data_IF_510204895038
#
_entry.id   IF_510204895038
#
_cell.length_a   1.000
_cell.length_b   1.000
_cell.length_c   1.000
_cell.angle_alpha   90.00
_cell.angle_beta   90.00
_cell.angle_gamma   90.00
#
_symmetry.space_group_name_H-M   'P 1'
#
loop_
_entity.id
_entity.type
_entity.pdbx_description
1 polymer ?
#
# COMPACT_ATOMS: atom_id res chain seq x y z
N UNK A 1 1.97 -20.34 -2.60
CA UNK A 1 1.22 -18.98 -3.56
C UNK A 1 2.41 -18.11 -3.65
N UNK A 2 2.86 -17.86 -4.96
CA UNK A 2 4.17 -16.55 -5.04
C UNK A 2 3.18 -15.28 -5.16
N UNK A 3 3.50 -14.44 -4.38
CA UNK A 3 2.57 -13.29 -5.16
C UNK A 3 3.17 -12.66 -6.46
N UNK A 4 2.32 -11.56 -7.36
CA UNK A 4 3.09 -11.33 -8.05
C UNK A 4 3.07 -9.71 -8.00
N UNK A 5 4.29 -8.94 -7.54
CA UNK A 5 4.65 -7.59 -7.12
C UNK A 5 3.77 -6.36 -8.20
N UNK A 6 3.30 -6.96 -9.53
CA UNK A 6 2.41 -6.42 -10.21
C UNK A 6 0.92 -6.41 -10.40
N UNK A 7 0.84 -7.20 -9.73
CA UNK A 7 -0.80 -7.82 -9.45
C UNK A 7 -1.49 -6.23 -8.80
N UNK A 8 -2.94 -5.91 -9.37
CA UNK A 8 -3.55 -5.15 -8.94
C UNK A 8 -4.17 -5.35 -8.07
N UNK A 9 -4.33 -4.31 -6.82
CA UNK A 9 -4.83 -4.68 -5.54
C UNK A 9 -5.46 -3.41 -5.55
N UNK A 10 -7.14 -4.03 -5.58
CA UNK A 10 -8.18 -2.71 -5.28
C UNK A 10 -7.99 -2.34 -3.51
N UNK A 11 -7.37 -1.35 -3.30
CA UNK A 11 -7.25 0.18 -2.17
C UNK A 11 -8.76 0.04 -1.44
N UNK A 12 -9.59 0.04 -1.75
CA UNK A 12 -11.14 -0.36 -1.01
C UNK A 12 -11.44 -1.07 0.15
N UNK A 13 -10.82 -2.32 0.04
CA UNK A 13 -11.16 -3.21 0.85
C UNK A 13 -10.19 -3.09 1.98
N UNK A 14 -9.09 -2.46 1.71
CA UNK A 14 -7.44 -2.30 2.82
C UNK A 14 -8.36 -1.21 3.49
N UNK A 15 -8.80 0.03 2.91
CA UNK A 15 -9.06 1.44 3.43
C UNK A 15 -10.72 0.22 4.54
N UNK A 16 -11.57 -0.34 4.42
CA UNK A 16 -12.33 -0.92 5.05
C UNK A 16 -12.22 -1.73 6.08
N UNK A 17 -11.13 -2.42 5.66
CA UNK A 17 -10.34 -3.39 6.59
C UNK A 17 -10.03 -2.19 8.14
N UNK A 18 -9.08 -1.48 7.45
CA UNK A 18 -8.09 -1.11 8.46
C UNK A 18 -9.24 0.61 9.03
N UNK A 19 -10.19 0.46 9.20
CA UNK A 19 -10.88 1.63 8.88
C UNK A 19 -10.48 3.32 8.96
N UNK A 20 -9.66 3.34 7.39
CA UNK A 20 -9.40 4.40 6.52
C UNK A 20 -10.67 4.89 5.89
N UNK A 21 -10.39 6.32 6.21
CA UNK A 21 -11.58 7.19 5.26
C UNK A 21 -10.89 6.56 3.59
N UNK A 22 -11.42 6.38 2.49
CA UNK A 22 -11.20 5.98 1.20
C UNK A 22 -10.86 6.65 0.35
N UNK A 23 -11.99 7.97 0.66
CA UNK A 23 -11.68 8.88 -0.26
C UNK A 23 -10.05 10.32 -0.25
N UNK A 24 -10.24 10.08 1.56
CA UNK A 24 -8.68 11.13 2.01
C UNK A 24 -7.39 10.03 1.28
N UNK A 25 -7.41 8.59 1.54
CA UNK A 25 -6.41 8.13 0.60
C UNK A 25 -6.36 7.82 -0.83
N UNK A 26 -7.40 7.98 -1.70
CA UNK A 26 -7.12 8.13 -3.05
C UNK A 26 -6.67 9.77 -3.34
N UNK A 27 -7.18 10.91 -2.57
CA UNK A 27 -6.21 11.68 -2.45
C UNK A 27 -4.75 11.77 -2.18
N UNK A 28 -4.55 11.13 -1.10
CA UNK A 28 -3.14 11.14 -1.21
C UNK A 28 -2.22 10.59 -1.70
N UNK A 29 -2.77 9.44 -2.41
CA UNK A 29 -2.22 8.47 -3.38
C UNK A 29 -2.52 9.27 -5.06
N UNK A 30 -3.09 10.27 -5.47
CA UNK A 30 -3.61 10.91 -6.04
C UNK A 30 -2.42 12.25 -6.44
N UNK A 31 -1.32 12.61 -5.01
CA UNK A 31 -0.92 13.85 -4.59
C UNK A 31 0.51 13.40 -4.65
N UNK A 32 0.44 12.31 -4.35
CA UNK A 32 1.76 11.64 -4.36
C UNK A 32 2.39 11.28 -6.15
N UNK A 33 3.52 11.64 -6.39
CA UNK A 33 4.07 11.95 -7.57
C UNK A 33 4.48 10.64 -8.17
N UNK A 34 4.88 9.11 -7.55
CA UNK A 34 5.02 8.06 -7.78
C UNK A 34 4.02 7.36 -7.90
N UNK A 35 3.13 7.11 -6.39
CA UNK A 35 2.00 6.42 -6.63
C UNK A 35 0.79 6.70 -7.51
N UNK A 36 0.81 8.49 -7.95
CA UNK A 36 -0.43 8.93 -8.86
C UNK A 36 -0.29 8.10 -10.49
N UNK A 37 1.29 8.07 -10.74
CA UNK A 37 2.18 7.66 -11.54
C UNK A 37 1.44 6.02 -12.52
N UNK A 38 1.25 5.34 -11.20
CA UNK A 38 1.20 3.50 -11.21
C UNK A 38 -0.29 3.00 -10.95
N UNK A 39 -1.21 4.20 -10.29
CA UNK A 39 -2.55 3.79 -9.90
C UNK A 39 -3.29 3.37 -10.80
N UNK A 40 -4.28 2.48 -11.11
CA UNK A 40 -5.25 2.20 -12.25
C UNK A 40 -6.39 2.22 -11.65
N UNK A 41 -7.23 2.97 -12.71
CA UNK A 41 -8.89 2.74 -12.26
C UNK A 41 -9.46 1.82 -13.12
N UNK A 42 -9.91 0.30 -12.23
CA UNK A 42 -10.38 -0.89 -12.87
C UNK A 42 -11.61 -1.23 -12.38
N UNK A 43 -12.52 -1.56 -13.49
CA UNK A 43 -13.90 -1.74 -13.65
C UNK A 43 -14.82 -3.05 -12.83
N UNK A 44 -15.10 -2.80 -11.76
CA UNK A 44 -15.38 -4.03 -10.99
C UNK A 44 -16.69 -4.14 -11.50
N UNK A 45 -17.44 -5.52 -12.22
CA UNK A 45 -18.59 -5.70 -11.78
C UNK A 45 -19.22 -6.61 -10.70
N UNK A 46 -19.90 -6.09 -9.85
CA UNK A 46 -20.90 -6.12 -8.86
C UNK A 46 -21.87 -7.48 -9.43
N UNK A 47 -22.06 -8.17 -7.70
CA UNK A 47 -23.12 -9.20 -7.95
C UNK A 47 -24.90 -8.62 -8.75
N UNK A 48 -25.06 -7.35 -8.30
CA UNK A 48 -26.10 -7.12 -8.87
C UNK A 48 -26.14 -6.50 -10.64
N UNK A 49 -24.60 -6.68 -11.38
CA UNK A 49 -24.45 -6.36 -12.43
C UNK A 49 -24.28 -5.20 -12.87
N UNK A 50 -23.94 -4.01 -12.27
CA UNK A 50 -23.67 -3.05 -12.06
C UNK A 50 -22.10 -3.15 -12.16
N UNK A 51 -21.19 -1.92 -12.95
CA UNK A 51 -20.07 -1.32 -12.61
C UNK A 51 -19.33 -0.37 -12.30
N UNK A 52 -18.75 -0.22 -11.33
CA UNK A 52 -18.06 -0.03 -10.44
C UNK A 52 -16.76 0.14 -10.42
N UNK A 53 -16.38 1.64 -10.66
CA UNK A 53 -15.24 2.31 -10.56
C UNK A 53 -14.34 2.34 -9.26
N UNK A 54 -12.95 1.08 -9.65
CA UNK A 54 -12.20 0.88 -8.15
C UNK A 54 -10.77 1.24 -8.64
N UNK A 55 -10.05 2.11 -7.55
CA UNK A 55 -8.71 2.41 -7.58
C UNK A 55 -7.75 1.07 -7.39
N UNK A 56 -6.87 0.93 -7.89
CA UNK A 56 -6.01 0.04 -7.54
C UNK A 56 -4.82 0.38 -7.57
N UNK A 57 -3.91 -0.16 -6.95
CA UNK A 57 -2.44 -0.21 -7.28
C UNK A 57 -1.65 -1.53 -7.14
N UNK A 58 -0.56 -1.65 -8.12
CA UNK A 58 0.02 -2.69 -8.21
C UNK A 58 1.13 -3.14 -6.54
N UNK A 59 0.82 -4.60 -6.29
CA UNK A 59 1.15 -5.16 -5.16
C UNK A 59 2.26 -4.14 -4.43
N UNK A 60 3.48 -4.02 -5.27
CA UNK A 60 5.05 -3.39 -4.68
C UNK A 60 4.42 -1.73 -4.02
N UNK A 61 3.32 -0.91 -4.93
CA UNK A 61 3.43 0.10 -4.31
C UNK A 61 2.03 0.08 -3.33
N UNK A 62 1.40 -0.96 -3.31
CA UNK A 62 0.82 -0.72 -2.26
C UNK A 62 1.57 -0.64 -0.55
N UNK A 63 2.97 -1.75 -0.46
CA UNK A 63 3.21 -1.57 0.55
C UNK A 63 4.29 -0.10 0.70
N UNK A 64 4.09 0.79 -0.40
CA UNK A 64 5.08 1.88 -0.10
C UNK A 64 3.86 2.73 0.47
N UNK A 65 2.49 2.54 -0.32
CA UNK A 65 1.19 3.52 0.43
C UNK A 65 1.37 3.27 2.12
N UNK A 66 1.20 2.11 2.43
CA UNK A 66 0.87 1.89 3.72
C UNK A 66 1.92 2.22 4.50
N UNK A 67 3.19 2.06 3.97
CA UNK A 67 4.28 3.54 5.09
C UNK A 67 3.90 4.68 5.71
N UNK A 68 3.16 5.19 4.28
CA UNK A 68 2.86 6.46 4.71
C UNK A 68 1.56 6.94 5.08
N UNK A 69 0.98 5.84 5.79
CA UNK A 69 -0.28 5.75 6.40
C UNK A 69 -0.49 6.26 8.15
N UNK A 70 -0.55 7.21 8.78
CA UNK A 70 -0.80 7.63 10.08
C UNK A 70 -1.52 6.40 10.61
N UNK A 71 -0.89 5.49 11.73
CA UNK A 71 -1.62 4.51 12.49
C UNK A 71 -2.61 5.38 13.27
N UNK A 72 -2.58 6.66 13.28
CA UNK A 72 -3.49 7.56 14.39
C UNK A 72 -4.98 7.21 13.26
N UNK A 73 -5.06 7.69 12.50
CA UNK A 73 -5.97 7.89 11.26
C UNK A 73 -6.60 6.32 10.66
N UNK A 74 -6.52 5.31 11.35
CA UNK A 74 -7.02 3.61 11.71
C UNK A 74 -7.93 3.78 12.79
N UNK A 75 -8.99 2.51 12.60
CA UNK A 75 -9.53 1.87 14.00
C UNK A 75 -8.80 1.57 15.13
N UNK A 76 -9.17 2.15 16.62
CA UNK A 76 -7.99 1.71 17.81
C UNK A 76 -7.51 0.49 17.39
N UNK A 77 -8.47 -0.37 17.65
CA UNK A 77 -8.45 -2.00 17.57
C UNK A 77 -7.07 -2.31 16.51
N UNK A 78 -6.84 -1.66 15.49
CA UNK A 78 -6.05 -2.04 14.15
C UNK A 78 -5.04 -1.31 14.36
N UNK A 79 -4.43 0.33 15.28
CA UNK A 79 -3.58 0.86 15.36
C UNK A 79 -2.09 0.02 15.95
N UNK A 80 -2.63 -1.53 17.06
CA UNK A 80 -1.41 -1.82 17.32
C UNK A 80 -0.91 -2.99 16.69
N UNK A 81 -1.67 -3.48 15.32
CA UNK A 81 -1.54 -4.33 14.39
C UNK A 81 -0.56 -3.37 13.40
N UNK A 82 -1.38 -2.46 12.99
CA UNK A 82 -0.03 -1.23 11.85
C UNK A 82 0.92 -0.96 12.71
N UNK A 83 1.08 -0.35 13.80
CA UNK A 83 2.61 -0.64 14.53
C UNK A 83 3.59 -1.62 14.60
N UNK A 84 2.80 -2.90 14.70
CA UNK A 84 3.63 -4.11 14.57
C UNK A 84 4.31 -4.41 13.19
N UNK A 85 3.05 -4.10 12.05
CA UNK A 85 3.53 -4.33 10.74
C UNK A 85 5.03 -3.24 10.35
N UNK A 86 4.46 -2.33 10.45
CA UNK A 86 5.61 -1.08 10.27
C UNK A 86 6.86 -1.25 11.06
N UNK A 87 6.90 -1.75 12.13
CA UNK A 87 7.79 -2.00 13.11
C UNK A 87 8.85 -3.23 12.22
N UNK A 88 8.08 -4.17 11.85
CA UNK A 88 8.63 -5.63 10.79
C UNK A 88 9.60 -5.16 9.89
N UNK A 89 8.38 -4.02 9.06
CA UNK A 89 8.80 -3.43 7.57
C UNK A 89 10.07 -2.97 7.89
N UNK A 90 10.76 -2.25 9.27
CA UNK A 90 11.97 -1.38 9.36
C UNK A 90 13.25 -2.34 9.25
N UNK A 91 12.76 -3.15 10.51
CA UNK A 91 13.35 -3.76 10.36
C UNK A 91 13.90 -5.04 9.21
N UNK A 92 13.19 -5.63 8.53
CA UNK A 92 13.76 -6.06 6.83
C UNK A 92 14.17 -5.06 6.29
N UNK A 93 13.88 -3.81 6.17
CA UNK A 93 14.29 -2.70 5.26
C UNK A 93 15.70 -2.54 5.88
N UNK A 94 16.03 -2.21 7.24
CA UNK A 94 17.59 -2.18 7.87
C UNK A 94 18.19 -3.61 7.76
N UNK A 95 17.76 -4.82 7.78
CA UNK A 95 18.21 -5.88 7.27
C UNK A 95 19.07 -6.17 5.60
N UNK A 96 18.18 -5.85 4.92
CA UNK A 96 18.26 -5.59 3.75
C UNK A 96 19.05 -4.86 2.70
N UNK A 97 18.90 -3.34 3.70
CA UNK A 97 20.17 -1.94 2.71
C UNK A 97 21.07 -1.75 3.55
N UNK A 98 20.51 -1.79 4.77
CA UNK A 98 21.76 -1.19 6.28
C UNK A 98 22.51 -1.87 7.24
N UNK A 99 22.47 -3.18 7.17
CA UNK A 99 23.02 -4.03 7.42
C UNK A 99 24.45 -4.54 6.87
N UNK A 100 24.64 -4.44 5.34
CA UNK A 100 25.59 -5.09 4.68
C UNK A 100 25.57 -3.61 3.81
N UNK A 101 27.07 -2.65 3.72
CA UNK A 101 27.20 -1.66 3.16
C UNK A 101 27.46 -2.12 1.54
N UNK A 102 27.66 -3.22 1.19
CA UNK A 102 27.91 -3.73 -0.09
C UNK A 102 26.29 -3.74 -1.09
N UNK A 103 25.29 -4.13 -0.63
CA UNK A 103 24.12 -3.55 -1.23
C UNK A 103 23.51 -2.26 -1.36
N UNK A 104 24.06 -1.34 -0.30
CA UNK A 104 23.35 -0.33 -0.76
C UNK A 104 24.14 0.15 -1.98
N UNK A 105 25.33 0.29 -2.51
CA UNK A 105 26.33 0.66 -3.44
C UNK A 105 25.67 0.02 -4.95
N UNK A 106 24.95 -1.04 -4.83
CA UNK A 106 24.38 -2.03 -5.98
C UNK A 106 23.09 -1.57 -6.15
N UNK A 107 22.21 -0.30 -5.58
CA UNK A 107 21.13 -0.35 -6.24
C UNK A 107 21.29 1.33 -6.78
N UNK A 108 22.47 2.22 -7.18
CA UNK A 108 22.51 3.35 -7.39
C UNK A 108 22.98 3.48 -8.61
N UNK A 109 23.14 2.13 -9.64
CA UNK A 109 24.23 2.24 -10.88
C UNK A 109 23.52 1.52 -12.01
#
# INVERSE_FOLDING_TARGET
>A
MTLNPEELIPIRPICEMLGLDYSSQVQKIKEDADLSSTMVLSTIVAADGKEYEEFCLPLECVAGWLFIINPMDMKSEEQEFARIYLMQCYQALCEEYFTDPEKFESTTT
#
